data_IF_259247535631
#
_entry.id   IF_259247535631
#
_cell.length_a   1.000
_cell.length_b   1.000
_cell.length_c   1.000
_cell.angle_alpha   90.00
_cell.angle_beta   90.00
_cell.angle_gamma   90.00
#
_symmetry.space_group_name_H-M   'P 1'
#
loop_
_entity.id
_entity.type
_entity.pdbx_description
1 polymer ?
#
# COMPACT_ATOMS: atom_id res chain seq x y z
N UNK A 1 28.64 -23.29 -2.99
CA UNK A 1 29.48 -22.73 -2.57
C UNK A 1 28.66 -22.76 -1.37
N UNK A 2 27.49 -22.73 -1.17
CA UNK A 2 26.43 -22.70 0.16
C UNK A 2 27.04 -23.94 0.54
N UNK A 3 27.13 -24.85 -0.04
CA UNK A 3 27.33 -26.49 0.56
C UNK A 3 28.77 -26.57 1.26
N UNK A 4 29.71 -25.50 0.81
CA UNK A 4 31.19 -25.66 1.39
C UNK A 4 31.41 -24.16 2.84
N UNK A 5 29.75 -24.06 2.35
CA UNK A 5 30.04 -22.82 4.20
C UNK A 5 30.23 -21.27 3.08
N UNK A 6 30.34 -21.31 2.32
CA UNK A 6 30.38 -20.14 2.00
C UNK A 6 28.88 -19.38 1.14
N UNK A 7 28.58 -18.97 1.85
CA UNK A 7 27.68 -17.69 0.72
C UNK A 7 28.07 -17.11 0.37
N UNK A 8 27.32 -16.91 -1.43
CA UNK A 8 27.72 -15.53 -1.89
C UNK A 8 26.64 -14.54 -1.76
N UNK A 9 25.92 -14.31 -0.85
CA UNK A 9 24.79 -13.39 -0.21
C UNK A 9 24.32 -14.28 1.07
N UNK A 10 24.50 -13.02 2.56
CA UNK A 10 23.65 -13.42 3.11
C UNK A 10 23.08 -12.15 3.76
N UNK A 11 21.61 -12.37 3.85
CA UNK A 11 20.67 -10.96 4.41
C UNK A 11 19.75 -11.87 6.00
N UNK A 12 19.85 -10.44 6.41
CA UNK A 12 19.23 -9.97 8.19
C UNK A 12 18.07 -9.38 8.22
N UNK A 13 17.33 -9.31 8.78
CA UNK A 13 16.64 -7.95 9.00
C UNK A 13 16.36 -8.28 10.46
N UNK A 14 15.54 -7.03 11.36
CA UNK A 14 14.89 -6.90 12.53
C UNK A 14 13.57 -7.16 12.28
N UNK A 15 12.94 -8.09 13.15
CA UNK A 15 11.37 -8.26 12.76
C UNK A 15 10.60 -7.51 13.75
N UNK A 16 9.98 -6.64 13.15
CA UNK A 16 8.60 -6.01 13.76
C UNK A 16 7.44 -6.51 13.80
N UNK A 17 6.38 -7.37 14.90
CA UNK A 17 5.18 -7.83 14.61
C UNK A 17 4.31 -6.43 14.55
N UNK A 18 3.88 -6.05 13.29
CA UNK A 18 2.62 -4.87 13.04
C UNK A 18 1.20 -5.89 12.80
N UNK A 19 0.85 -4.74 13.56
CA UNK A 19 -0.92 -5.15 13.25
C UNK A 19 -1.59 -3.97 12.65
N UNK A 20 -1.84 -4.15 11.63
CA UNK A 20 -2.58 -3.01 10.38
C UNK A 20 -3.78 -2.97 10.53
N UNK A 21 -5.01 -1.95 10.57
CA UNK A 21 -6.41 -1.59 10.76
C UNK A 21 -6.97 -0.59 9.41
N UNK A 22 -7.29 -1.34 8.62
CA UNK A 22 -8.27 -0.09 7.41
C UNK A 22 -9.26 -0.12 7.53
N UNK A 23 -10.40 0.89 8.19
CA UNK A 23 -11.71 0.74 8.11
C UNK A 23 -12.29 1.11 6.48
N UNK A 24 -13.32 0.79 6.26
CA UNK A 24 -14.00 0.92 4.94
C UNK A 24 -15.77 1.54 4.88
N UNK A 25 -15.79 2.44 4.54
CA UNK A 25 -17.48 2.27 4.42
C UNK A 25 -18.36 2.73 3.09
N UNK A 26 -18.69 2.28 3.12
CA UNK A 26 -19.66 1.96 1.71
C UNK A 26 -21.07 2.70 1.65
N UNK A 27 -20.97 3.49 1.39
CA UNK A 27 -23.26 3.36 1.49
C UNK A 27 -23.51 3.76 -0.45
N UNK A 28 -25.23 3.12 -0.88
CA UNK A 28 -25.04 3.30 -2.07
C UNK A 28 -26.84 3.88 -1.87
N UNK A 29 -26.70 4.32 -3.30
CA UNK A 29 -28.51 4.69 -3.47
C UNK A 29 -28.60 3.74 -4.84
N UNK A 30 -29.84 3.34 -5.64
CA UNK A 30 -29.93 3.14 -6.70
C UNK A 30 -31.45 3.06 -6.74
N UNK A 31 -31.77 3.46 -8.10
CA UNK A 31 -33.18 3.19 -8.62
C UNK A 31 -33.12 2.87 -9.74
N UNK A 32 -34.37 2.44 -10.43
CA UNK A 32 -34.81 1.51 -11.42
C UNK A 32 -36.45 2.86 -11.72
N UNK A 33 -35.78 3.43 -12.82
CA UNK A 33 -37.12 4.51 -13.35
C UNK A 33 -37.89 3.96 -14.56
N UNK A 34 -38.56 3.34 -14.72
CA UNK A 34 -39.40 3.06 -16.05
C UNK A 34 -40.02 4.04 -16.90
N UNK A 35 -39.37 4.87 -17.29
CA UNK A 35 -39.71 6.58 -17.90
C UNK A 35 -40.95 5.99 -19.13
N UNK A 36 -41.09 4.86 -19.84
CA UNK A 36 -42.51 4.62 -20.44
C UNK A 36 -41.91 3.40 -20.79
N UNK A 37 -42.97 2.90 -21.41
CA UNK A 37 -42.89 1.40 -21.62
C UNK A 37 -41.59 0.31 -22.43
N UNK A 38 -41.44 1.97 -23.18
CA UNK A 38 -39.92 1.14 -23.99
C UNK A 38 -38.53 1.51 -23.48
N UNK A 39 -38.78 2.28 -22.48
CA UNK A 39 -37.45 2.91 -21.68
C UNK A 39 -37.35 2.90 -20.45
N UNK A 40 -36.23 1.82 -19.88
CA UNK A 40 -35.81 2.02 -18.26
C UNK A 40 -34.59 2.75 -18.59
N UNK A 41 -34.68 3.41 -17.29
CA UNK A 41 -33.30 4.27 -16.94
C UNK A 41 -32.75 3.63 -15.37
N UNK A 42 -31.71 3.04 -15.33
CA UNK A 42 -31.27 2.78 -13.88
C UNK A 42 -30.03 3.89 -13.47
N UNK A 43 -30.40 4.49 -12.49
CA UNK A 43 -29.54 5.52 -12.09
C UNK A 43 -29.36 5.31 -10.39
N UNK A 44 -27.96 5.15 -10.50
CA UNK A 44 -27.43 4.95 -8.76
C UNK A 44 -26.15 6.23 -8.27
N UNK A 45 -26.05 5.92 -7.16
CA UNK A 45 -24.96 6.61 -6.56
C UNK A 45 -23.97 5.84 -5.59
N UNK A 46 -23.08 5.64 -5.59
CA UNK A 46 -22.04 5.20 -4.72
C UNK A 46 -20.83 6.32 -3.98
N UNK A 47 -20.83 6.34 -2.37
CA UNK A 47 -20.17 6.62 -1.93
C UNK A 47 -19.16 5.84 -1.16
N UNK A 48 -18.01 6.09 -1.85
CA UNK A 48 -16.51 4.76 -0.90
C UNK A 48 -15.62 5.84 0.29
N UNK A 49 -15.59 5.27 1.42
CA UNK A 49 -14.77 5.80 2.44
C UNK A 49 -13.95 5.05 2.79
N UNK A 50 -12.96 4.61 1.96
CA UNK A 50 -11.46 3.83 2.41
C UNK A 50 -10.40 4.70 3.42
N UNK A 51 -10.70 4.20 4.39
CA UNK A 51 -9.98 5.21 5.51
C UNK A 51 -8.37 4.38 5.42
N UNK A 52 -7.26 5.49 5.15
CA UNK A 52 -5.72 5.03 5.08
C UNK A 52 -5.24 4.31 6.15
N UNK A 53 -4.97 3.20 6.13
CA UNK A 53 -4.01 2.48 6.79
C UNK A 53 -3.17 2.61 7.87
N UNK A 54 -3.21 2.32 9.50
CA UNK A 54 -2.92 2.60 10.64
C UNK A 54 -2.33 1.46 10.99
N UNK A 55 -0.93 1.56 11.44
CA UNK A 55 -0.66 0.67 12.46
C UNK A 55 -0.73 0.87 14.08
N UNK A 56 -1.54 -0.30 14.82
CA UNK A 56 -2.01 0.28 16.37
C UNK A 56 -1.24 0.61 16.92
N UNK A 57 0.42 0.43 17.20
CA UNK A 57 1.38 1.06 18.14
C UNK A 57 2.19 2.06 17.22
N UNK A 58 2.04 2.85 16.21
CA UNK A 58 2.55 3.37 15.10
C UNK A 58 3.78 3.15 14.71
N UNK A 59 4.36 1.61 14.87
CA UNK A 59 5.23 0.86 14.59
C UNK A 59 5.97 1.20 12.95
N UNK A 60 5.62 2.34 11.97
CA UNK A 60 6.00 2.47 10.81
C UNK A 60 6.16 3.82 9.97
N UNK A 61 6.55 4.20 9.06
CA UNK A 61 7.29 5.07 8.90
C UNK A 61 7.06 5.39 7.10
N UNK A 62 6.66 6.75 6.49
CA UNK A 62 6.50 6.76 5.21
C UNK A 62 8.04 8.04 4.87
N UNK A 63 8.57 7.68 3.68
CA UNK A 63 8.85 8.76 3.15
C UNK A 63 8.29 10.53 2.61
N UNK A 64 8.63 11.45 2.76
CA UNK A 64 8.66 12.78 2.12
C UNK A 64 8.90 12.82 0.98
N UNK A 65 8.14 12.87 -0.08
CA UNK A 65 9.17 13.10 -1.66
C UNK A 65 8.56 14.52 -1.75
N UNK A 66 7.78 15.04 -1.29
CA UNK A 66 7.10 16.22 -2.03
C UNK A 66 7.86 17.57 -1.52
N UNK A 67 8.59 17.40 -0.38
CA UNK A 67 9.31 18.25 0.02
C UNK A 67 10.72 18.34 -0.69
N UNK A 68 11.54 17.08 -0.63
CA UNK A 68 13.03 17.04 -1.41
C UNK A 68 12.67 15.44 -2.14
N UNK A 69 12.43 15.32 -3.51
CA UNK A 69 12.76 13.98 -3.91
C UNK A 69 14.40 13.43 -3.98
N UNK A 70 15.02 14.16 -3.80
CA UNK A 70 16.67 14.17 -4.02
C UNK A 70 17.34 13.45 -2.55
N UNK A 71 16.23 13.53 -1.63
CA UNK A 71 16.32 13.93 -0.03
C UNK A 71 15.33 13.28 0.68
N UNK A 72 14.68 12.20 0.76
CA UNK A 72 13.35 12.38 0.97
C UNK A 72 13.15 12.60 2.85
N UNK A 73 12.68 12.85 3.41
CA UNK A 73 12.49 13.08 4.64
C UNK A 73 11.86 12.11 5.36
N UNK A 74 12.35 10.95 6.26
CA UNK A 74 11.39 10.02 7.04
C UNK A 74 10.30 10.70 7.69
N UNK A 75 9.24 10.42 8.15
CA UNK A 75 7.82 10.80 8.52
C UNK A 75 7.56 9.58 9.35
N UNK A 76 7.82 9.25 10.68
CA UNK A 76 7.51 8.43 11.44
C UNK A 76 6.26 8.86 11.81
N UNK A 77 5.30 7.62 11.89
CA UNK A 77 3.70 7.59 12.43
C UNK A 77 3.53 8.29 13.89
N UNK A 78 2.42 8.99 14.37
CA UNK A 78 2.41 9.84 15.54
C UNK A 78 1.43 9.35 15.80
N UNK A 79 1.51 9.51 17.43
CA UNK A 79 -0.18 9.74 18.41
C UNK A 79 -0.89 10.73 17.72
N UNK A 80 -2.26 10.61 17.35
CA UNK A 80 -2.91 11.80 16.66
C UNK A 80 -4.33 10.91 15.98
N UNK A 81 -4.26 12.54 15.28
CA UNK A 81 -5.29 11.86 13.79
C UNK A 81 -5.15 10.65 12.94
N UNK A 82 -5.78 10.34 12.21
CA UNK A 82 -5.79 8.99 11.43
C UNK A 82 -4.60 9.14 10.19
N UNK A 83 -4.67 11.07 10.09
CA UNK A 83 -3.52 11.31 8.88
C UNK A 83 -2.30 10.81 9.59
N UNK A 84 -2.01 11.32 11.03
CA UNK A 84 -0.80 11.61 11.87
C UNK A 84 -0.29 10.11 11.78
N UNK A 85 -1.37 9.27 12.07
CA UNK A 85 -0.82 7.43 12.45
C UNK A 85 -0.56 7.09 11.16
N UNK A 86 -1.30 6.79 9.79
CA UNK A 86 -1.32 6.69 8.63
C UNK A 86 -0.27 7.25 7.76
N UNK A 87 0.13 8.47 7.98
CA UNK A 87 1.81 9.62 7.55
C UNK A 87 1.21 9.88 5.95
N UNK A 88 -0.33 10.05 5.73
CA UNK A 88 -0.95 10.23 4.64
C UNK A 88 -2.35 10.31 4.85
N UNK A 89 -2.89 11.38 3.99
CA UNK A 89 -4.14 11.89 4.48
C UNK A 89 -5.15 11.36 4.10
N UNK A 90 -6.54 11.68 4.46
CA UNK A 90 -7.89 10.60 4.22
C UNK A 90 -8.43 11.62 2.87
N UNK A 91 -8.53 10.65 1.83
CA UNK A 91 -9.68 10.67 1.06
C UNK A 91 -10.66 10.75 1.27
N UNK A 92 -11.49 11.24 0.85
CA UNK A 92 -13.23 11.56 1.39
C UNK A 92 -14.18 12.00 0.63
N UNK A 93 -13.67 12.12 -1.24
CA UNK A 93 -14.18 12.54 -1.98
C UNK A 93 -14.89 11.57 -3.27
N UNK A 94 -14.87 10.11 -3.13
CA UNK A 94 -14.79 8.93 -3.76
C UNK A 94 -16.63 9.03 -4.08
N UNK A 95 -17.16 9.28 -4.69
CA UNK A 95 -18.71 9.35 -5.20
C UNK A 95 -18.49 8.69 -6.65
N UNK A 96 -19.12 7.57 -6.96
CA UNK A 96 -19.02 6.71 -7.71
C UNK A 96 -21.03 7.31 -8.40
N UNK A 97 -21.29 7.95 -9.43
CA UNK A 97 -22.22 8.02 -10.46
C UNK A 97 -22.37 6.31 -11.18
N UNK A 98 -23.68 6.15 -11.64
CA UNK A 98 -23.11 5.23 -12.52
C UNK A 98 -24.68 5.70 -12.92
N UNK A 99 -25.48 5.66 -14.26
CA UNK A 99 -26.03 5.70 -15.31
C UNK A 99 -25.97 4.64 -16.22
N UNK A 100 -27.39 4.02 -16.59
CA UNK A 100 -27.62 2.79 -17.45
C UNK A 100 -28.94 3.39 -17.83
N UNK A 101 -29.31 2.45 -18.88
CA UNK A 101 -30.39 2.48 -19.83
C UNK A 101 -30.97 0.98 -20.99
N UNK A 102 -32.06 1.00 -20.76
CA UNK A 102 -32.39 0.08 -21.76
C UNK A 102 -33.49 0.79 -22.33
N UNK A 103 -33.60 0.92 -23.91
CA UNK A 103 -34.75 1.31 -25.02
C UNK A 103 -34.71 0.21 -25.83
N UNK A 104 -36.36 -0.19 -25.69
CA UNK A 104 -37.15 -1.08 -26.57
C UNK A 104 -36.77 -0.31 -28.42
N UNK A 105 -36.06 0.04 -28.93
CA UNK A 105 -36.40 0.79 -30.11
C UNK A 105 -37.30 0.15 -31.48
N UNK A 106 -37.50 -0.99 -31.46
CA UNK A 106 -38.34 -1.71 -32.10
C UNK A 106 -38.89 -3.25 -30.96
N UNK A 107 -40.20 -3.98 -31.68
CA UNK A 107 -40.14 -4.77 -30.57
C UNK A 107 -39.69 -6.01 -30.74
N UNK A 108 -38.59 -6.21 -31.58
CA UNK A 108 -37.37 -7.09 -31.94
C UNK A 108 -36.35 -6.93 -31.29
N UNK A 109 -35.97 -5.36 -31.19
CA UNK A 109 -34.67 -5.01 -30.88
C UNK A 109 -34.49 -3.92 -29.67
N UNK A 110 -33.61 -4.29 -28.96
CA UNK A 110 -33.29 -3.51 -27.45
C UNK A 110 -32.19 -2.80 -27.70
N UNK A 111 -31.63 -1.86 -27.51
CA UNK A 111 -30.65 -1.13 -27.07
C UNK A 111 -30.28 -0.95 -25.66
N UNK A 112 -29.06 -1.00 -25.40
CA UNK A 112 -28.95 -1.04 -23.58
C UNK A 112 -27.38 -0.33 -23.91
N UNK A 113 -26.85 0.51 -22.89
CA UNK A 113 -25.97 1.23 -22.96
C UNK A 113 -25.77 1.26 -20.76
N UNK A 114 -24.39 1.83 -20.42
CA UNK A 114 -24.05 2.19 -19.32
C UNK A 114 -23.05 3.17 -19.05
N UNK A 115 -22.57 4.19 -17.81
CA UNK A 115 -21.89 4.56 -17.37
C UNK A 115 -21.48 4.75 -16.12
N UNK A 116 -20.34 4.20 -15.37
CA UNK A 116 -19.87 4.55 -13.98
C UNK A 116 -18.77 4.82 -13.58
N UNK A 117 -18.74 5.80 -13.01
CA UNK A 117 -16.94 5.60 -11.72
C UNK A 117 -17.14 5.02 -10.71
N UNK A 118 -16.05 4.05 -10.72
CA UNK A 118 -15.80 3.46 -9.94
C UNK A 118 -14.49 3.53 -9.45
N UNK A 119 -14.13 3.56 -7.51
CA UNK A 119 -13.36 3.77 -7.01
C UNK A 119 -12.40 2.09 -6.78
N UNK A 120 -11.30 1.52 -6.49
CA UNK A 120 -11.08 0.61 -6.18
C UNK A 120 -9.68 1.01 -4.86
N UNK A 121 -10.03 0.27 -3.95
CA UNK A 121 -8.76 0.32 -2.98
C UNK A 121 -7.53 -0.64 -3.58
N UNK A 122 -6.58 0.33 -3.67
CA UNK A 122 -5.47 -0.30 -4.18
C UNK A 122 -4.65 -1.38 -3.30
N UNK A 123 -5.35 -2.75 -3.52
CA UNK A 123 -4.72 -3.76 -2.76
C UNK A 123 -2.99 -3.86 -3.27
N UNK A 124 -2.20 -3.94 -2.83
CA UNK A 124 -0.88 -5.32 -3.42
C UNK A 124 0.31 -3.85 -3.48
N UNK A 125 0.50 -3.34 -4.62
CA UNK A 125 2.08 -2.95 -4.58
C UNK A 125 1.73 -1.48 -4.50
N UNK A 126 2.76 -1.27 -3.18
CA UNK A 126 2.58 -0.02 -2.93
C UNK A 126 1.62 0.67 -1.99
N UNK A 127 1.16 -0.52 -1.06
CA UNK A 127 -0.38 -0.30 0.36
C UNK A 127 1.00 -0.02 1.30
N UNK A 128 0.31 -0.11 2.42
CA UNK A 128 0.97 -0.11 3.75
C UNK A 128 1.87 -1.54 4.52
N UNK A 129 1.79 -2.38 3.48
CA UNK A 129 2.75 -3.06 3.86
C UNK A 129 4.42 -2.93 2.83
N UNK A 130 4.56 -2.14 2.65
CA UNK A 130 5.93 -1.41 2.79
C UNK A 130 6.19 -0.54 3.80
N UNK A 131 5.61 0.18 4.21
CA UNK A 131 6.20 0.84 5.42
C UNK A 131 6.60 0.31 6.79
N UNK A 132 6.29 -1.34 7.22
CA UNK A 132 7.28 -1.60 8.29
C UNK A 132 8.14 -1.95 7.74
N UNK A 133 8.42 -1.92 6.69
CA UNK A 133 9.96 -2.37 5.66
C UNK A 133 11.07 -0.56 6.36
N UNK A 134 10.39 0.12 6.85
CA UNK A 134 11.42 1.30 6.86
C UNK A 134 12.11 1.92 8.19
N UNK A 135 13.20 2.10 8.02
CA UNK A 135 13.40 2.78 9.58
C UNK A 135 12.22 3.67 10.34
N UNK A 136 12.93 3.84 11.50
CA UNK A 136 13.23 3.34 12.39
C UNK A 136 13.24 2.11 12.98
N UNK A 137 11.64 1.26 12.37
CA UNK A 137 11.39 0.16 12.99
C UNK A 137 11.71 -1.13 13.12
N UNK A 138 12.47 -0.99 11.20
CA UNK A 138 12.60 -2.19 10.84
C UNK A 138 14.28 -1.98 9.71
N UNK A 139 15.14 -2.64 10.10
CA UNK A 139 16.68 -2.33 9.55
C UNK A 139 16.80 -3.46 9.07
N UNK A 140 17.52 -3.88 7.83
CA UNK A 140 17.79 -4.51 6.71
C UNK A 140 19.19 -4.62 6.43
N UNK A 141 20.05 -5.17 6.60
CA UNK A 141 20.99 -5.38 6.17
C UNK A 141 21.28 -6.90 4.81
N UNK A 142 22.53 -6.70 4.56
CA UNK A 142 23.02 -7.37 3.26
C UNK A 142 24.34 -7.45 3.33
N UNK A 143 24.77 -8.69 3.53
CA UNK A 143 26.29 -8.66 3.21
C UNK A 143 26.67 -10.07 1.87
N UNK A 144 27.12 -8.96 1.14
CA UNK A 144 27.34 -9.63 -0.52
C UNK A 144 29.23 -10.33 -0.30
N UNK A 145 29.58 -11.37 -0.67
CA UNK A 145 30.81 -11.54 -0.61
C UNK A 145 31.53 -11.99 -1.96
N UNK A 146 32.97 -11.65 -2.28
CA UNK A 146 33.48 -11.91 -3.56
C UNK A 146 33.61 -13.22 -3.90
N UNK A 147 33.06 -13.73 -4.97
CA UNK A 147 33.24 -14.89 -5.28
C UNK A 147 34.48 -16.05 -5.51
N UNK A 148 35.44 -14.63 -5.33
CA UNK A 148 36.88 -15.51 -5.29
C UNK A 148 37.88 -15.31 -4.03
N UNK A 149 37.09 -14.31 -3.26
CA UNK A 149 37.74 -14.33 -1.66
C UNK A 149 36.65 -14.16 -0.95
N UNK A 150 35.98 -15.10 -0.54
CA UNK A 150 34.41 -15.13 0.08
C UNK A 150 34.95 -14.83 2.04
N UNK A 151 34.25 -13.73 2.05
CA UNK A 151 34.93 -13.73 3.31
C UNK A 151 34.04 -13.70 4.35
N UNK A 152 32.72 -14.10 4.32
CA UNK A 152 31.50 -14.82 4.87
C UNK A 152 31.85 -16.21 4.63
N UNK A 153 31.37 -16.90 6.25
CA UNK A 153 31.49 -18.49 6.63
C UNK A 153 29.68 -18.62 7.74
N UNK A 154 29.46 -19.43 6.98
CA UNK A 154 28.29 -19.79 7.72
C UNK A 154 28.85 -20.27 9.17
N UNK A 155 29.80 -20.45 9.17
CA UNK A 155 30.08 -21.54 10.41
C UNK A 155 30.59 -20.48 11.61
N UNK A 156 30.84 -18.86 11.31
CA UNK A 156 31.09 -17.63 11.74
C UNK A 156 29.79 -16.89 12.34
N UNK A 157 28.46 -17.46 11.47
CA UNK A 157 27.72 -16.88 11.88
C UNK A 157 27.73 -15.40 11.38
N UNK A 158 26.83 -14.10 11.44
CA UNK A 158 27.12 -13.37 10.55
C UNK A 158 27.84 -12.40 11.94
N UNK A 159 28.22 -11.05 11.35
CA UNK A 159 29.23 -10.37 12.33
C UNK A 159 28.26 -9.65 13.67
N UNK A 160 28.42 -9.43 14.74
CA UNK A 160 27.99 -8.88 15.61
C UNK A 160 27.62 -7.05 14.98
N UNK A 161 26.59 -6.69 15.32
CA UNK A 161 26.01 -5.56 14.58
C UNK A 161 25.54 -5.24 13.32
N UNK A 162 25.53 -6.72 12.92
CA UNK A 162 25.30 -6.32 10.73
C UNK A 162 23.91 -6.12 11.40
N UNK A 163 23.07 -5.90 12.01
CA UNK A 163 21.85 -4.96 12.17
C UNK A 163 21.78 -3.98 13.29
N UNK A 164 22.46 -3.10 13.10
CA UNK A 164 22.39 -1.91 13.95
C UNK A 164 21.38 -0.92 13.47
N UNK A 165 20.93 0.28 14.45
CA UNK A 165 20.96 1.37 14.39
C UNK A 165 21.87 2.73 13.09
N UNK A 166 22.91 2.02 13.43
CA UNK A 166 24.12 2.89 13.03
C UNK A 166 24.47 2.38 11.62
N UNK A 167 24.29 1.01 11.09
CA UNK A 167 24.51 0.53 10.17
C UNK A 167 23.34 0.77 9.03
N UNK A 168 22.10 1.16 9.39
CA UNK A 168 20.96 1.76 8.68
C UNK A 168 20.83 3.00 8.62
N UNK A 169 21.57 3.85 9.29
CA UNK A 169 21.41 5.36 8.76
C UNK A 169 22.95 5.16 7.48
N UNK A 170 24.04 4.32 7.25
CA UNK A 170 24.82 4.61 6.45
C UNK A 170 24.37 3.82 4.96
N UNK A 171 23.53 3.15 4.99
CA UNK A 171 22.98 2.91 3.95
C UNK A 171 22.08 3.77 2.97
N UNK A 172 21.23 4.86 3.77
CA UNK A 172 20.15 6.06 3.54
C UNK A 172 21.51 6.97 2.53
N UNK A 173 22.65 6.73 2.86
CA UNK A 173 23.43 7.75 2.08
C UNK A 173 24.39 7.47 1.15
N UNK A 174 24.17 6.14 0.05
CA UNK A 174 25.19 5.42 -0.66
C UNK A 174 24.28 5.53 -2.05
#
# INVERSE_FOLDING_TARGET
DLLLGYPHQAQTSTFTYMNQRFPFYDFYVQDEWRVTDRLTLNLGLRYELHLPWVETRNLWSNFDIDTDLANPALVPAKKGSRADRATIGVDGNDFGPRAGFAWRATDNTVVRGGYGVYYGQYEGFGGAEFLEGNPPFTYKAAITTDRINPTLRLSQGLPPDTVSPRNARDISTS
#
